data_IF_704873201128
#
_entry.id   IF_704873201128
#
_cell.length_a   1.000
_cell.length_b   1.000
_cell.length_c   1.000
_cell.angle_alpha   90.00
_cell.angle_beta   90.00
_cell.angle_gamma   90.00
#
_symmetry.space_group_name_H-M   'P 1'
#
loop_
_entity.id
_entity.type
_entity.pdbx_description
1 polymer ?
#
# COMPACT_ATOMS: atom_id res chain seq x y z
N UNK A 1 -1.28 -4.28 22.97
CA UNK A 1 -1.10 -4.01 21.64
C UNK A 1 -0.35 -3.56 21.12
N UNK A 2 -0.73 -3.57 19.85
CA UNK A 2 -0.04 -3.93 18.09
C UNK A 2 1.25 -2.48 18.73
N UNK A 3 1.08 -1.56 18.85
CA UNK A 3 2.24 -0.48 19.02
C UNK A 3 3.16 -0.86 20.00
N UNK A 4 2.98 -1.35 21.41
CA UNK A 4 4.09 -2.16 22.02
C UNK A 4 4.92 -2.60 21.21
N UNK A 5 4.30 -3.60 20.73
CA UNK A 5 4.82 -4.82 19.81
C UNK A 5 5.72 -4.25 19.04
N UNK A 6 5.31 -3.52 18.26
CA UNK A 6 6.51 -2.36 17.05
C UNK A 6 7.45 -1.78 18.41
N UNK A 7 6.84 -1.15 18.88
CA UNK A 7 8.32 -0.46 20.01
C UNK A 7 9.35 -1.40 20.77
N UNK A 8 8.75 -2.86 21.04
CA UNK A 8 9.74 -3.74 21.41
C UNK A 8 10.83 -4.14 20.15
N UNK A 9 10.08 -4.14 18.81
CA UNK A 9 10.86 -4.52 17.70
C UNK A 9 12.10 -3.44 17.59
N UNK A 10 11.77 -1.97 17.40
CA UNK A 10 12.29 -0.92 17.30
C UNK A 10 13.35 -0.74 18.37
N UNK A 11 13.12 -1.07 19.90
CA UNK A 11 13.86 -0.61 20.87
C UNK A 11 14.83 -2.05 20.99
N UNK A 12 16.23 -1.55 20.96
CA UNK A 12 17.43 -2.96 21.59
C UNK A 12 17.33 -2.80 23.43
N UNK A 13 17.27 -4.05 23.92
CA UNK A 13 17.23 -4.10 25.67
C UNK A 13 18.83 -3.45 26.13
N UNK A 14 18.02 -3.22 27.43
CA UNK A 14 19.15 -2.12 27.95
C UNK A 14 20.55 -3.35 27.91
N UNK A 15 21.31 -1.96 27.52
CA UNK A 15 22.48 -2.07 27.68
C UNK A 15 23.49 -2.62 26.11
N UNK A 16 22.83 -3.00 25.38
CA UNK A 16 22.99 -3.47 23.84
C UNK A 16 23.14 -2.04 23.27
N UNK A 17 23.82 -1.80 21.71
CA UNK A 17 23.96 -0.82 20.92
C UNK A 17 22.89 -0.79 20.37
N UNK A 18 22.38 0.38 19.68
CA UNK A 18 21.00 0.47 18.81
C UNK A 18 21.21 -0.22 17.64
N UNK A 19 20.36 -0.86 17.49
CA UNK A 19 19.88 -1.20 16.34
C UNK A 19 20.04 -0.56 14.73
N UNK A 20 20.43 -0.63 13.70
CA UNK A 20 19.99 0.20 12.42
C UNK A 20 18.77 0.67 11.92
N UNK A 21 17.85 0.02 12.68
CA UNK A 21 16.26 0.59 12.94
C UNK A 21 15.65 2.11 13.76
N UNK A 22 16.48 1.46 14.99
CA UNK A 22 16.63 2.15 16.22
C UNK A 22 17.21 3.36 15.66
N UNK A 23 18.74 3.85 15.07
CA UNK A 23 18.98 5.18 14.26
C UNK A 23 18.62 5.84 13.62
N UNK A 24 18.00 4.63 12.71
CA UNK A 24 16.85 5.44 11.68
C UNK A 24 15.80 6.21 12.34
N UNK A 25 15.41 5.63 12.89
CA UNK A 25 14.27 6.70 13.51
C UNK A 25 14.51 7.35 14.55
N UNK A 26 15.55 7.13 15.66
CA UNK A 26 15.90 8.22 16.73
C UNK A 26 16.92 8.88 16.88
N UNK A 27 17.86 8.90 15.59
CA UNK A 27 19.15 9.43 15.53
C UNK A 27 20.44 8.61 16.27
N UNK A 28 21.35 9.13 16.04
CA UNK A 28 22.38 8.94 16.98
C UNK A 28 22.21 9.36 18.42
N UNK A 29 22.77 8.37 19.52
CA UNK A 29 22.62 8.81 20.91
C UNK A 29 23.37 10.50 21.21
N UNK A 30 22.63 11.10 22.01
CA UNK A 30 22.97 12.53 22.10
C UNK A 30 24.53 12.40 22.92
N UNK A 31 24.96 13.72 21.88
CA UNK A 31 26.72 13.94 22.47
C UNK A 31 26.72 14.65 23.95
N UNK A 32 27.65 13.78 24.78
CA UNK A 32 27.99 14.26 25.98
C UNK A 32 27.65 16.29 26.31
N UNK A 33 27.20 16.39 27.05
CA UNK A 33 26.46 17.58 27.57
C UNK A 33 25.45 18.51 26.66
N UNK A 34 25.11 18.06 25.23
CA UNK A 34 23.72 17.89 24.96
C UNK A 34 22.55 17.70 25.63
N UNK A 35 21.56 19.32 25.19
CA UNK A 35 20.38 18.98 25.97
C UNK A 35 19.56 17.74 25.41
N UNK A 36 19.01 16.54 26.57
CA UNK A 36 18.37 15.77 26.04
C UNK A 36 16.73 16.02 24.92
N UNK A 37 16.36 17.11 25.97
CA UNK A 37 14.63 17.75 25.55
C UNK A 37 14.95 18.20 24.35
N UNK A 38 16.13 18.63 24.00
CA UNK A 38 15.76 19.25 22.64
C UNK A 38 16.05 18.54 21.58
N UNK A 39 16.97 16.86 21.80
CA UNK A 39 17.25 16.39 21.10
C UNK A 39 15.79 15.45 20.76
N UNK A 40 15.49 14.83 21.59
CA UNK A 40 14.40 14.61 21.82
C UNK A 40 13.18 15.31 20.97
N UNK A 41 13.06 16.56 20.88
CA UNK A 41 12.19 17.67 19.74
C UNK A 41 12.45 17.63 18.51
N UNK A 42 14.07 17.03 17.95
CA UNK A 42 14.10 17.03 16.83
C UNK A 42 13.69 15.54 16.57
N UNK A 43 13.98 14.23 17.04
CA UNK A 43 13.34 13.02 17.08
C UNK A 43 11.66 13.25 17.18
N UNK A 44 10.79 13.69 18.06
CA UNK A 44 9.50 14.33 18.05
C UNK A 44 9.57 15.00 16.05
N UNK A 45 10.10 15.76 16.14
CA UNK A 45 9.57 16.69 14.63
C UNK A 45 10.05 15.31 13.69
N UNK A 46 10.90 14.59 13.46
CA UNK A 46 11.23 13.39 12.08
C UNK A 46 10.21 12.33 12.46
N UNK A 47 9.65 11.73 13.74
CA UNK A 47 8.92 10.83 13.39
C UNK A 47 7.89 11.64 12.93
N UNK A 48 7.37 12.76 13.43
CA UNK A 48 6.00 12.92 13.29
C UNK A 48 5.82 13.59 12.24
N UNK A 49 7.00 14.26 10.99
CA UNK A 49 6.93 14.56 9.83
C UNK A 49 6.32 13.44 8.67
N UNK A 50 6.87 12.22 9.11
CA UNK A 50 7.41 11.14 8.54
C UNK A 50 5.69 10.56 8.54
N UNK A 51 4.72 10.24 10.39
CA UNK A 51 3.61 9.24 10.61
C UNK A 51 3.02 9.97 9.97
N UNK A 52 2.76 11.15 10.48
CA UNK A 52 1.67 11.93 10.71
C UNK A 52 1.44 12.66 8.70
N UNK A 53 2.83 12.33 7.88
CA UNK A 53 2.60 13.01 6.42
C UNK A 53 2.47 14.06 6.02
N UNK A 54 2.72 15.03 6.72
CA UNK A 54 2.72 16.40 6.92
C UNK A 54 4.05 16.95 7.96
N UNK A 55 4.03 18.46 7.73
CA UNK A 55 4.97 19.14 8.77
C UNK A 55 4.00 19.02 10.27
N UNK A 56 4.40 18.41 11.53
CA UNK A 56 4.14 18.23 12.67
C UNK A 56 3.54 20.46 13.25
N UNK A 57 2.89 20.39 14.03
CA UNK A 57 2.30 21.83 14.51
C UNK A 57 3.18 21.79 15.86
N UNK A 58 3.38 23.01 16.37
CA UNK A 58 4.43 23.10 17.34
C UNK A 58 3.71 22.19 18.97
N UNK A 59 2.40 22.29 18.86
CA UNK A 59 1.55 21.93 19.87
C UNK A 59 1.58 20.26 19.82
N UNK A 60 1.47 18.92 18.65
CA UNK A 60 1.59 18.15 18.03
C UNK A 60 3.17 18.10 18.86
N UNK A 61 3.67 18.49 18.52
CA UNK A 61 5.63 18.55 19.05
C UNK A 61 5.57 18.39 20.67
N UNK A 62 4.77 19.66 21.16
CA UNK A 62 4.83 19.71 22.63
C UNK A 62 4.25 18.33 22.85
N UNK A 63 2.80 17.91 22.99
CA UNK A 63 2.56 17.01 23.37
C UNK A 63 3.21 15.67 23.25
N UNK A 64 4.28 15.44 22.36
CA UNK A 64 5.35 14.36 21.90
C UNK A 64 6.41 14.77 23.24
N UNK A 65 6.83 15.71 23.30
CA UNK A 65 7.98 16.52 24.57
C UNK A 65 7.31 15.62 25.76
N UNK A 66 6.36 15.95 26.03
CA UNK A 66 5.69 15.85 27.19
C UNK A 66 5.25 14.92 27.66
N UNK A 67 5.42 14.10 26.82
CA UNK A 67 5.45 12.10 26.90
C UNK A 67 6.59 11.59 27.23
N UNK A 68 7.76 12.09 26.36
CA UNK A 68 9.32 12.16 26.61
C UNK A 68 9.60 12.27 27.90
N UNK A 69 9.10 13.75 28.47
CA UNK A 69 9.32 13.85 29.96
C UNK A 69 8.89 13.31 31.18
N UNK A 70 7.87 12.99 30.95
CA UNK A 70 6.92 11.80 31.65
C UNK A 70 7.85 10.44 31.54
N UNK A 71 8.02 10.35 30.69
CA UNK A 71 8.61 8.61 30.80
C UNK A 71 10.01 9.05 31.44
N UNK A 72 10.74 10.05 31.44
CA UNK A 72 12.24 10.41 32.17
C UNK A 72 11.87 10.59 33.42
N UNK A 73 10.50 11.37 34.46
CA UNK A 73 10.40 11.61 35.34
C UNK A 73 10.02 10.03 36.06
N UNK A 74 9.47 9.07 35.46
CA UNK A 74 9.22 7.71 35.63
C UNK A 74 10.83 7.40 35.52
N UNK A 75 11.91 7.45 35.57
CA UNK A 75 13.00 6.47 35.53
C UNK A 75 13.97 5.80 34.36
N UNK A 76 12.46 6.27 33.18
CA UNK A 76 13.23 5.59 31.89
C UNK A 76 14.11 5.65 31.27
N UNK A 77 15.19 5.47 30.99
CA UNK A 77 16.59 6.42 30.08
C UNK A 77 16.01 6.73 28.71
N UNK A 78 16.80 7.43 28.16
CA UNK A 78 16.99 7.63 26.75
C UNK A 78 16.18 7.21 25.77
N UNK A 79 16.70 6.17 25.52
CA UNK A 79 16.10 5.59 24.60
C UNK A 79 14.48 5.01 25.07
N UNK A 80 14.72 4.45 26.50
CA UNK A 80 13.29 4.12 26.43
C UNK A 80 12.03 5.23 26.79
N UNK A 81 12.53 6.48 26.73
CA UNK A 81 11.42 7.61 26.88
C UNK A 81 10.93 7.84 24.81
N UNK A 82 12.45 7.72 24.65
CA UNK A 82 12.02 7.76 22.91
C UNK A 82 10.81 7.08 22.60
N UNK A 83 11.19 5.56 22.91
CA UNK A 83 10.18 4.79 22.64
C UNK A 83 8.64 4.99 22.89
N UNK A 84 8.71 5.38 24.03
CA UNK A 84 7.34 6.10 24.55
C UNK A 84 6.71 6.95 23.74
N UNK A 85 7.54 8.08 23.44
CA UNK A 85 7.21 8.89 22.54
C UNK A 85 6.89 8.47 20.94
N UNK A 86 7.53 7.61 20.95
CA UNK A 86 7.23 6.44 19.85
C UNK A 86 5.86 6.26 19.55
N UNK A 87 5.68 5.24 20.96
CA UNK A 87 4.20 4.87 21.04
C UNK A 87 3.46 6.11 20.69
N UNK A 88 3.55 7.16 21.23
CA UNK A 88 2.65 8.11 21.27
C UNK A 88 2.18 8.92 19.82
N UNK A 89 3.19 8.85 18.88
CA UNK A 89 2.90 8.77 17.07
C UNK A 89 2.14 7.41 16.80
N UNK A 90 2.21 6.23 17.24
CA UNK A 90 1.59 5.23 16.42
C UNK A 90 0.28 4.75 16.88
N UNK A 91 -0.39 5.68 18.19
CA UNK A 91 -1.38 5.92 18.35
C UNK A 91 -2.33 7.11 18.34
N UNK A 92 -1.80 7.78 17.94
CA UNK A 92 -2.07 8.91 17.73
C UNK A 92 -3.18 9.64 16.18
N UNK A 93 -4.26 9.96 16.37
CA UNK A 93 -5.42 9.51 15.69
C UNK A 93 -4.49 10.33 14.08
N UNK A 94 -3.81 11.29 14.12
CA UNK A 94 -2.58 11.93 13.10
C UNK A 94 -1.80 11.15 12.42
N UNK A 95 -1.64 9.79 12.98
CA UNK A 95 -1.23 8.24 12.63
C UNK A 95 -2.25 7.59 11.95
N UNK A 96 -3.16 7.50 12.93
CA UNK A 96 -4.55 6.30 12.51
C UNK A 96 -5.25 6.55 10.86
N UNK A 97 -5.61 8.07 11.00
CA UNK A 97 -6.12 8.75 10.11
C UNK A 97 -5.25 9.90 9.34
N UNK A 98 -5.76 9.83 7.90
CA UNK A 98 -5.01 10.94 6.91
C UNK A 98 -6.26 12.19 7.49
N UNK A 99 -5.44 13.02 8.26
CA UNK A 99 -6.55 14.42 8.98
C UNK A 99 -5.51 15.59 8.54
N UNK A 100 -6.44 16.49 8.38
CA UNK A 100 -5.52 17.99 8.34
C UNK A 100 -4.82 18.33 9.68
N UNK A 101 -4.15 19.17 9.82
CA UNK A 101 -2.81 19.68 10.95
C UNK A 101 -3.75 20.43 12.21
N UNK A 102 -4.84 21.31 11.65
CA UNK A 102 -5.93 21.63 12.15
C UNK A 102 -7.22 21.34 11.62
N UNK A 103 -8.26 22.39 12.37
CA UNK A 103 -9.63 22.37 11.78
C UNK A 103 -9.58 23.38 10.45
N UNK A 104 -10.38 22.87 9.73
CA UNK A 104 -10.28 23.59 8.40
C UNK A 104 -11.42 25.33 8.55
N UNK A 105 -10.59 26.08 8.41
CA UNK A 105 -11.08 27.92 8.67
C UNK A 105 -12.64 27.44 7.91
N UNK A 106 -12.60 27.17 7.04
CA UNK A 106 -14.07 27.29 6.33
C UNK A 106 -15.21 26.37 7.05
N UNK A 107 -16.30 27.54 7.25
CA UNK A 107 -18.11 27.39 8.01
C UNK A 107 -18.56 26.35 6.90
N UNK A 108 -17.46 26.17 5.54
CA UNK A 108 -18.30 25.36 4.41
C UNK A 108 -18.71 23.87 4.55
N UNK A 109 -20.28 23.30 4.59
CA UNK A 109 -19.87 21.60 4.68
C UNK A 109 -18.80 20.77 3.88
N UNK A 110 -18.67 21.70 3.10
CA UNK A 110 -17.77 20.61 2.00
C UNK A 110 -16.22 21.38 2.54
N UNK A 111 -14.94 21.27 2.55
CA UNK A 111 -14.12 21.83 2.52
C UNK A 111 -13.01 21.33 1.27
N UNK A 112 -12.02 21.60 1.00
CA UNK A 112 -10.77 21.12 0.01
C UNK A 112 -9.95 20.38 0.42
N UNK A 113 -9.06 20.01 0.11
CA UNK A 113 -8.10 18.88 0.68
C UNK A 113 -6.91 19.93 0.49
N UNK A 114 -6.29 19.88 1.57
CA UNK A 114 -4.88 20.50 1.83
C UNK A 114 -3.65 19.53 0.77
N UNK A 115 -3.04 19.84 0.15
CA UNK A 115 -1.59 19.67 -0.10
C UNK A 115 -1.36 18.43 0.57
N UNK A 116 -0.63 18.54 1.26
CA UNK A 116 -0.67 17.38 2.26
C UNK A 116 -1.10 16.03 2.29
N UNK A 117 -2.75 16.02 2.59
CA UNK A 117 -3.96 15.00 2.43
C UNK A 117 -3.86 14.60 1.51
N UNK A 118 -3.77 15.80 -0.68
CA UNK A 118 -3.71 15.43 -1.17
C UNK A 118 -2.57 14.28 -1.85
N UNK A 119 -1.35 14.88 -1.56
CA UNK A 119 -0.55 13.55 -1.78
C UNK A 119 0.00 11.99 -0.84
N UNK A 120 -1.04 12.28 0.65
CA UNK A 120 -1.47 10.92 1.27
C UNK A 120 -2.11 10.27 0.71
N UNK A 121 -3.12 10.74 -0.07
CA UNK A 121 -4.22 9.85 -0.47
C UNK A 121 -4.10 9.61 -2.12
N UNK A 122 -3.23 9.86 -2.79
CA UNK A 122 -2.88 9.50 -3.52
C UNK A 122 -1.50 8.94 -3.51
N UNK A 123 -0.85 8.58 -2.99
CA UNK A 123 -0.02 7.41 -2.26
C UNK A 123 -0.57 6.13 -2.05
N UNK A 124 -1.26 6.40 -0.99
CA UNK A 124 -2.27 5.23 -0.30
C UNK A 124 -3.03 4.77 -1.41
N UNK A 125 -3.45 5.37 -2.40
CA UNK A 125 -4.69 4.77 -2.93
C UNK A 125 -3.56 3.90 -4.09
N UNK A 126 -2.57 4.55 -4.51
CA UNK A 126 -1.84 4.11 -5.56
C UNK A 126 -0.63 2.83 -5.26
N UNK A 127 0.35 3.60 -4.16
CA UNK A 127 1.26 2.65 -3.40
C UNK A 127 0.53 1.85 -1.99
N UNK A 128 -0.13 2.04 -1.43
CA UNK A 128 -0.89 1.63 -0.13
C UNK A 128 0.48 2.13 0.71
N UNK A 129 1.31 3.41 1.20
CA UNK A 129 1.91 3.67 1.12
C UNK A 129 2.14 5.22 1.67
N UNK A 130 3.21 5.94 2.50
CA UNK A 130 3.27 7.19 2.25
C UNK A 130 3.58 7.87 1.68
N UNK A 131 4.06 9.15 1.42
CA UNK A 131 4.14 9.98 0.13
C UNK A 131 5.49 9.35 0.25
N UNK A 132 6.60 9.73 -1.04
CA UNK A 132 8.04 9.61 -1.05
C UNK A 132 8.10 11.06 -0.73
N UNK A 133 9.51 11.35 -1.20
CA UNK A 133 10.11 12.50 -0.88
C UNK A 133 10.04 13.91 -1.62
N UNK A 134 9.73 12.75 -3.22
CA UNK A 134 9.55 13.81 -4.11
C UNK A 134 8.05 14.70 -4.04
N UNK A 135 6.71 13.39 -3.55
CA UNK A 135 5.58 13.61 -3.73
C UNK A 135 5.39 14.89 -1.72
N UNK A 136 6.30 14.25 -1.28
CA UNK A 136 5.81 15.30 0.27
C UNK A 136 6.66 16.35 -0.57
N UNK A 137 7.60 16.57 -1.11
CA UNK A 137 8.27 18.24 -1.03
C UNK A 137 7.22 18.84 -2.34
N UNK A 138 6.51 18.15 -3.45
CA UNK A 138 5.96 19.63 -3.91
C UNK A 138 4.49 19.80 -2.95
N UNK A 139 4.45 18.91 -1.78
CA UNK A 139 3.10 19.21 -1.10
C UNK A 139 3.65 20.01 -0.45
N UNK A 140 5.22 19.82 0.39
CA UNK A 140 5.25 21.39 1.21
C UNK A 140 5.80 22.61 0.59
N UNK A 141 5.49 22.44 -0.49
CA UNK A 141 5.31 23.92 -1.68
C UNK A 141 4.04 24.35 -2.25
N UNK A 142 3.08 23.56 -1.98
CA UNK A 142 1.97 23.99 -2.23
C UNK A 142 1.49 23.93 -3.81
N UNK A 143 2.52 22.94 -4.40
CA UNK A 143 1.83 22.71 -5.77
C UNK A 143 0.98 21.52 -6.45
N UNK A 144 0.66 20.72 -5.39
CA UNK A 144 0.34 19.85 -6.03
C UNK A 144 -1.24 19.74 -5.91
N UNK A 145 -1.75 20.63 -5.96
CA UNK A 145 -3.02 21.33 -6.06
C UNK A 145 -3.24 21.50 -7.72
N UNK A 146 -1.81 21.93 -8.20
CA UNK A 146 -2.07 22.02 -9.85
C UNK A 146 -2.34 20.98 -10.53
N UNK A 147 -3.49 21.16 -11.40
CA UNK A 147 -4.05 19.94 -12.17
C UNK A 147 -2.49 19.49 -13.12
N UNK A 148 -1.64 20.00 -13.40
CA UNK A 148 -0.82 19.49 -14.37
C UNK A 148 0.02 19.10 -13.20
N UNK A 149 0.44 18.80 -12.33
CA UNK A 149 1.51 18.95 -11.19
C UNK A 149 0.78 17.18 -10.89
N UNK A 150 -0.54 17.41 -10.23
CA UNK A 150 -0.85 16.04 -9.84
C UNK A 150 -1.49 15.08 -10.71
N UNK A 151 -1.48 15.56 -11.71
CA UNK A 151 -1.68 14.33 -13.35
C UNK A 151 0.30 13.71 -13.30
N UNK A 152 1.20 14.64 -13.40
CA UNK A 152 2.32 14.06 -13.99
C UNK A 152 2.71 13.14 -12.73
N UNK A 153 2.01 13.72 -11.16
CA UNK A 153 2.52 12.46 -10.26
C UNK A 153 1.81 11.09 -10.12
N UNK A 154 0.66 11.48 -10.65
CA UNK A 154 -0.26 10.14 -10.71
C UNK A 154 0.62 9.18 -11.67
N UNK A 155 1.08 9.64 -12.52
CA UNK A 155 1.36 8.81 -13.76
C UNK A 155 2.76 8.71 -13.28
N UNK A 156 3.60 8.79 -12.49
CA UNK A 156 4.60 8.55 -12.32
C UNK A 156 4.93 7.71 -11.17
N UNK A 157 3.56 7.59 -10.01
CA UNK A 157 3.44 6.64 -9.47
C UNK A 157 2.85 5.52 -9.90
N UNK A 158 2.28 5.39 -11.23
CA UNK A 158 1.85 4.19 -11.58
C UNK A 158 2.89 3.39 -12.24
N UNK A 159 3.52 4.04 -12.95
CA UNK A 159 4.77 3.39 -13.11
C UNK A 159 5.80 2.71 -12.61
N UNK A 160 5.70 2.84 -11.55
CA UNK A 160 6.66 2.67 -9.86
C UNK A 160 6.24 1.42 -9.85
N UNK A 161 7.00 -0.01 -9.80
CA UNK A 161 6.51 -1.37 -9.08
C UNK A 161 5.62 -1.40 -7.92
N UNK A 162 5.47 -0.41 -7.25
CA UNK A 162 4.73 0.06 -5.71
C UNK A 162 2.91 0.22 -6.12
N UNK A 163 3.36 0.62 -7.72
CA UNK A 163 1.65 0.78 -8.02
C UNK A 163 0.96 -0.81 -8.10
N UNK A 164 1.65 -2.11 -8.12
CA UNK A 164 1.34 -3.26 -7.93
C UNK A 164 -0.09 -3.35 -6.90
N UNK A 165 0.45 -2.16 -5.41
CA UNK A 165 -0.45 -2.05 -4.53
C UNK A 165 -2.00 -1.55 -4.66
N UNK A 166 -2.30 -0.83 -5.77
CA UNK A 166 -3.60 -0.69 -6.86
C UNK A 166 -4.62 -2.02 -7.04
N UNK A 167 -4.07 -2.83 -7.63
CA UNK A 167 -4.34 -4.27 -8.28
C UNK A 167 -4.93 -5.18 -6.43
N UNK A 168 -3.84 -4.49 -5.64
CA UNK A 168 -3.94 -5.58 -4.58
C UNK A 168 -5.43 -5.15 -3.55
N UNK A 169 -5.28 -3.71 -3.74
CA UNK A 169 -6.27 -2.78 -2.82
C UNK A 169 -7.62 -2.76 -3.52
N UNK A 170 -7.63 -2.38 -4.96
CA UNK A 170 -8.68 -2.49 -5.39
C UNK A 170 -9.19 -3.35 -6.69
N UNK A 171 -8.21 -3.53 -7.60
CA UNK A 171 -8.85 -4.45 -8.50
C UNK A 171 -9.07 -5.95 -8.18
N UNK A 172 -8.17 -6.67 -7.54
CA UNK A 172 -8.40 -7.98 -7.09
C UNK A 172 -10.07 -7.71 -5.91
N UNK A 173 -10.46 -6.72 -5.29
CA UNK A 173 -11.23 -6.82 -4.67
C UNK A 173 -12.61 -6.73 -5.57
N UNK A 174 -12.57 -5.60 -7.21
CA UNK A 174 -13.59 -5.27 -7.82
C UNK A 174 -13.77 -6.57 -8.69
N UNK A 175 -12.83 -7.43 -8.77
CA UNK A 175 -13.21 -8.93 -9.55
C UNK A 175 -13.24 -10.03 -8.32
N UNK A 176 -13.44 -9.44 -7.31
CA UNK A 176 -13.65 -10.57 -6.66
C UNK A 176 -13.18 -12.20 -5.91
N UNK A 177 -11.53 -11.63 -6.66
CA UNK A 177 -10.64 -12.49 -6.64
C UNK A 177 -9.95 -12.91 -5.79
N UNK A 178 -10.17 -11.97 -4.31
CA UNK A 178 -9.48 -12.80 -2.94
C UNK A 178 -10.70 -13.66 -2.41
N UNK A 179 -11.25 -13.64 -3.08
CA UNK A 179 -12.82 -15.37 -2.75
C UNK A 179 -11.88 -16.50 -2.98
N UNK A 180 -10.88 -16.22 -4.13
CA UNK A 180 -10.39 -17.70 -5.05
C UNK A 180 -9.48 -18.13 -3.97
N UNK A 181 -8.44 -17.60 -2.98
CA UNK A 181 -7.54 -17.92 -2.35
C UNK A 181 -7.99 -18.99 -1.56
N UNK A 182 -9.35 -18.43 -0.84
CA UNK A 182 -9.93 -19.40 -0.08
C UNK A 182 -10.96 -20.38 -0.36
N UNK A 183 -11.04 -20.53 -1.56
CA UNK A 183 -11.92 -21.66 -2.47
C UNK A 183 -11.54 -22.76 -2.28
N UNK A 184 -11.68 -24.01 -2.01
CA UNK A 184 -11.58 -25.14 -1.79
C UNK A 184 -11.88 -25.38 -2.81
N UNK A 185 -11.28 -26.64 -3.91
CA UNK A 185 -12.04 -27.38 -5.34
C UNK A 185 -11.80 -28.65 -5.08
N UNK A 186 -13.30 -29.35 -4.82
CA UNK A 186 -12.51 -31.01 -4.74
C UNK A 186 -12.15 -31.60 -5.86
N UNK A 187 -10.66 -32.18 -5.52
CA UNK A 187 -9.73 -32.47 -6.58
C UNK A 187 -10.21 -33.94 -7.59
N UNK A 188 -11.02 -34.49 -7.05
CA UNK A 188 -11.54 -35.47 -7.60
C UNK A 188 -12.06 -35.04 -9.10
N UNK A 189 -12.98 -33.68 -9.28
CA UNK A 189 -13.81 -33.13 -9.81
C UNK A 189 -13.06 -32.36 -10.40
N UNK A 190 -11.79 -31.89 -10.06
CA UNK A 190 -11.16 -30.54 -10.67
C UNK A 190 -9.50 -30.83 -10.61
N UNK A 191 -8.84 -32.10 -10.77
CA UNK A 191 -7.73 -32.18 -10.52
C UNK A 191 -6.79 -31.23 -11.28
N UNK A 192 -7.24 -30.46 -12.37
CA UNK A 192 -6.51 -29.10 -12.39
C UNK A 192 -5.69 -28.41 -12.04
N UNK A 193 -6.49 -27.82 -11.12
CA UNK A 193 -7.31 -26.67 -10.33
C UNK A 193 -6.29 -27.11 -9.20
N UNK A 194 -4.63 -26.94 -9.54
CA UNK A 194 -3.56 -27.10 -8.55
C UNK A 194 -2.72 -25.66 -8.18
N UNK A 195 -2.18 -25.47 -6.97
CA UNK A 195 -1.62 -23.67 -6.20
C UNK A 195 -1.39 -23.02 -7.69
N UNK A 196 -0.30 -23.83 -8.81
CA UNK A 196 0.25 -23.19 -9.50
C UNK A 196 -0.84 -22.75 -10.44
N UNK A 197 -1.66 -23.46 -10.77
CA UNK A 197 -2.60 -22.98 -11.67
C UNK A 197 -3.54 -21.89 -11.26
N UNK A 198 -3.94 -22.05 -9.71
CA UNK A 198 -4.23 -20.53 -9.13
C UNK A 198 -3.64 -19.56 -9.15
N UNK A 199 -2.56 -19.89 -8.86
CA UNK A 199 -1.53 -18.47 -8.51
C UNK A 199 -1.32 -18.26 -9.90
N UNK A 200 -0.99 -18.67 -10.76
CA UNK A 200 -1.30 -17.87 -12.56
C UNK A 200 -2.45 -17.39 -13.02
N UNK A 201 -3.72 -17.90 -12.29
CA UNK A 201 -4.90 -17.48 -12.52
C UNK A 201 -4.82 -15.91 -11.92
N UNK A 202 -4.01 -15.56 -10.47
CA UNK A 202 -4.40 -14.25 -9.85
C UNK A 202 -3.29 -13.56 -10.92
N UNK A 203 -1.92 -13.89 -11.06
CA UNK A 203 -1.39 -13.39 -11.85
C UNK A 203 -1.90 -12.75 -13.40
N UNK A 204 -2.64 -13.72 -13.70
CA UNK A 204 -3.03 -13.10 -15.41
C UNK A 204 -4.38 -11.97 -14.91
N UNK A 205 -4.88 -11.61 -14.14
CA UNK A 205 -5.53 -10.88 -13.82
C UNK A 205 -5.14 -9.46 -13.29
N UNK A 206 -4.27 -9.43 -12.25
CA UNK A 206 -2.95 -8.72 -12.11
C UNK A 206 -2.19 -7.89 -13.59
N UNK A 207 -1.49 -8.85 -14.15
CA UNK A 207 -0.52 -7.93 -14.89
C UNK A 207 -1.96 -7.55 -16.24
N UNK A 208 -2.77 -8.29 -16.82
CA UNK A 208 -3.93 -7.83 -17.31
C UNK A 208 -4.38 -6.31 -17.04
N UNK A 209 -5.03 -5.89 -15.71
CA UNK A 209 -5.18 -4.97 -15.04
C UNK A 209 -4.28 -3.66 -15.26
N UNK A 210 -2.66 -4.57 -14.80
CA UNK A 210 -1.99 -3.70 -14.19
C UNK A 210 -1.55 -3.01 -15.67
N UNK A 211 -1.51 -3.61 -16.90
CA UNK A 211 -1.17 -3.14 -18.66
C UNK A 211 -2.30 -2.48 -18.75
N UNK A 212 -3.55 -2.22 -18.18
CA UNK A 212 -4.42 -0.96 -19.55
C UNK A 212 -4.49 -0.32 -17.96
N UNK A 213 -4.16 0.03 -16.92
CA UNK A 213 -3.86 1.14 -15.94
C UNK A 213 -2.94 1.75 -15.90
N UNK A 214 -1.61 1.12 -16.39
CA UNK A 214 -0.26 1.72 -16.36
C UNK A 214 0.08 2.29 -17.65
N UNK A 215 -0.69 1.29 -19.22
CA UNK A 215 -0.70 2.33 -20.26
C UNK A 215 -1.87 3.07 -21.00
N UNK A 216 -2.28 3.42 -19.66
CA UNK A 216 -3.33 4.56 -19.94
C UNK A 216 -4.33 3.83 -21.07
N UNK A 217 -4.54 2.57 -21.21
CA UNK A 217 -5.24 2.24 -22.24
C UNK A 217 -6.98 2.45 -21.84
N UNK A 218 -7.68 2.24 -23.03
CA UNK A 218 -9.13 2.76 -22.70
C UNK A 218 -10.04 1.41 -21.66
N UNK A 219 -10.48 1.82 -20.52
CA UNK A 219 -11.41 0.89 -19.88
C UNK A 219 -12.18 0.25 -20.68
N UNK A 220 -12.47 0.34 -21.68
CA UNK A 220 -13.02 -0.81 -22.57
C UNK A 220 -12.47 -1.74 -22.61
N UNK A 221 -11.25 -1.79 -22.91
CA UNK A 221 -10.17 -3.66 -22.79
C UNK A 221 -10.55 -4.13 -21.54
N UNK A 222 -10.83 -3.89 -20.52
CA UNK A 222 -11.50 -4.60 -19.75
C UNK A 222 -12.54 -5.76 -19.67
N UNK A 223 -13.36 -5.32 -21.26
CA UNK A 223 -14.30 -6.21 -21.79
C UNK A 223 -14.19 -6.87 -23.01
N UNK A 224 -13.27 -5.96 -23.82
CA UNK A 224 -13.17 -5.98 -24.97
C UNK A 224 -11.35 -5.91 -25.58
N UNK A 225 -10.77 -6.52 -24.70
CA UNK A 225 -9.23 -7.40 -25.24
C UNK A 225 -9.08 -8.16 -26.10
N UNK A 226 -7.77 -8.27 -27.31
CA UNK A 226 -7.62 -9.14 -28.01
C UNK A 226 -6.35 -9.64 -27.29
N UNK A 227 -6.13 -9.86 -26.04
CA UNK A 227 -4.41 -10.14 -25.20
C UNK A 227 -4.85 -10.21 -24.01
N UNK A 228 -3.65 -11.47 -23.24
CA UNK A 228 -4.18 -11.82 -21.75
C UNK A 228 -2.66 -12.05 -21.51
N UNK A 229 -2.41 -12.55 -20.40
CA UNK A 229 -0.83 -12.56 -19.73
C UNK A 229 -1.40 -14.49 -19.12
N UNK A 230 -0.30 -14.98 -20.06
CA UNK A 230 -0.02 -16.53 -19.78
C UNK A 230 1.39 -16.57 -19.94
N UNK A 231 1.22 -18.05 -18.33
CA UNK A 231 2.42 -19.10 -18.29
C UNK A 231 1.69 -20.33 -18.79
N UNK A 232 3.25 -21.16 -18.72
CA UNK A 232 2.64 -22.73 -19.13
C UNK A 232 1.59 -23.70 -18.41
N UNK A 233 1.25 -23.17 -17.19
CA UNK A 233 0.03 -23.73 -16.38
C UNK A 233 -1.63 -23.18 -17.21
N UNK A 234 -1.35 -21.64 -17.38
CA UNK A 234 -2.56 -21.29 -17.41
C UNK A 234 -3.13 -21.53 -19.28
N UNK A 235 -1.46 -21.71 -20.38
CA UNK A 235 -1.54 -21.89 -21.10
C UNK A 235 -2.70 -23.19 -21.33
N UNK A 236 -2.93 -24.15 -20.83
CA UNK A 236 -3.31 -25.63 -20.74
C UNK A 236 -4.76 -24.86 -21.03
N UNK A 237 -5.17 -24.02 -20.30
CA UNK A 237 -7.04 -23.39 -19.54
C UNK A 237 -7.02 -22.55 -21.34
N UNK A 238 -6.18 -22.22 -22.04
CA UNK A 238 -6.45 -21.77 -23.26
C UNK A 238 -6.64 -22.06 -24.04
N UNK A 239 -5.96 -23.50 -24.51
CA UNK A 239 -5.63 -24.22 -25.48
C UNK A 239 -4.11 -23.89 -26.45
N UNK A 240 -3.75 -23.20 -25.48
CA UNK A 240 -2.03 -22.61 -26.52
C UNK A 240 -0.65 -23.47 -25.88
N UNK A 241 -1.03 -24.26 -24.90
CA UNK A 241 0.24 -25.14 -24.45
C UNK A 241 1.35 -25.07 -25.25
N UNK A 242 0.92 -24.78 -26.97
CA UNK A 242 2.31 -25.18 -27.87
C UNK A 242 2.90 -23.83 -28.07
N UNK A 243 2.54 -22.85 -27.97
CA UNK A 243 2.73 -21.37 -27.81
C UNK A 243 3.50 -21.02 -26.42
N UNK A 244 3.37 -21.23 -25.69
CA UNK A 244 3.49 -20.59 -24.49
C UNK A 244 4.04 -21.52 -23.12
N UNK A 245 5.51 -21.76 -22.80
CA UNK A 245 5.94 -22.49 -22.32
C UNK A 245 6.91 -21.93 -21.12
N UNK A 246 7.36 -22.87 -19.76
CA UNK A 246 8.07 -22.15 -19.01
C UNK A 246 7.38 -21.52 -17.93
N UNK A 247 7.99 -20.91 -16.38
CA UNK A 247 7.06 -20.17 -15.27
C UNK A 247 6.58 -18.60 -15.55
N UNK A 248 7.47 -18.18 -16.61
CA UNK A 248 6.80 -16.36 -16.60
C UNK A 248 5.79 -16.23 -17.07
N UNK A 249 5.20 -15.11 -17.10
CA UNK A 249 4.06 -14.60 -17.57
C UNK A 249 4.58 -14.03 -18.65
N UNK A 250 3.65 -14.00 -19.71
CA UNK A 250 4.31 -13.35 -21.01
C UNK A 250 2.62 -12.54 -21.86
N UNK A 251 2.51 -11.39 -22.54
CA UNK A 251 1.92 -10.69 -23.05
C UNK A 251 1.40 -11.95 -24.12
N UNK A 252 0.27 -12.54 -24.38
CA UNK A 252 -0.66 -13.56 -25.60
C UNK A 252 -1.58 -12.42 -26.38
N UNK A 253 -1.43 -12.34 -27.61
CA UNK A 253 -2.72 -11.90 -28.31
C UNK A 253 -3.23 -13.33 -28.84
N UNK A 254 -4.61 -13.23 -28.27
CA UNK A 254 -5.80 -13.67 -28.32
C UNK A 254 -6.30 -13.95 -29.88
N UNK A 255 -6.65 -14.67 -30.44
CA UNK A 255 -6.97 -15.03 -31.85
C UNK A 255 -9.18 -15.32 -31.31
N UNK A 256 -9.40 -15.66 -30.38
CA UNK A 256 -10.62 -15.58 -30.37
C UNK A 256 -11.41 -14.95 -29.19
N UNK A 257 -12.37 -13.89 -29.95
CA UNK A 257 -12.65 -12.96 -29.58
C UNK A 257 -13.88 -12.99 -28.14
N UNK A 258 -13.89 -14.46 -27.51
CA UNK A 258 -14.59 -15.17 -26.43
C UNK A 258 -13.64 -15.00 -25.18
N UNK A 259 -12.47 -14.55 -25.28
CA UNK A 259 -12.07 -15.13 -24.19
C UNK A 259 -10.77 -14.11 -23.94
N UNK A 260 -11.87 -12.74 -24.91
CA UNK A 260 -11.13 -10.90 -24.60
C UNK A 260 -11.83 -10.48 -22.97
N UNK A 261 -10.38 -10.02 -22.46
CA UNK A 261 -11.10 -9.33 -21.28
C UNK A 261 -11.24 -10.50 -20.26
N UNK A 262 -11.91 -9.23 -19.08
CA UNK A 262 -12.51 -10.31 -17.70
C UNK A 262 -13.71 -11.15 -17.99
N UNK A 263 -14.47 -10.84 -18.50
CA UNK A 263 -15.17 -12.15 -18.64
C UNK A 263 -15.15 -13.66 -19.44
N UNK A 264 -13.67 -13.09 -19.76
CA UNK A 264 -13.08 -14.36 -20.15
C UNK A 264 -12.18 -15.02 -19.39
N UNK A 265 -11.56 -14.80 -18.12
CA UNK A 265 -10.54 -15.10 -17.83
C UNK A 265 -11.12 -15.88 -16.52
N UNK A 266 -10.37 -17.31 -16.48
CA UNK A 266 -10.24 -18.10 -15.73
C UNK A 266 -10.46 -17.62 -14.31
N UNK A 267 -9.68 -17.01 -13.43
CA UNK A 267 -10.03 -16.73 -12.42
C UNK A 267 -11.12 -16.30 -11.83
N UNK A 268 -11.81 -14.77 -12.75
CA UNK A 268 -13.40 -14.53 -12.72
C UNK A 268 -14.17 -15.47 -12.54
N UNK A 269 -14.29 -16.60 -13.33
CA UNK A 269 -15.38 -17.20 -13.90
C UNK A 269 -15.24 -18.67 -12.64
N UNK A 270 -14.10 -18.58 -12.04
CA UNK A 270 -13.65 -19.72 -11.28
C UNK A 270 -14.30 -18.60 -9.58
N UNK A 271 -14.06 -17.64 -9.46
CA UNK A 271 -14.86 -16.66 -8.47
C UNK A 271 -16.37 -17.18 -8.43
N UNK A 272 -16.84 -17.25 -9.41
CA UNK A 272 -17.88 -16.83 -9.60
C UNK A 272 -18.43 -18.27 -9.80
N UNK A 273 -18.06 -19.58 -9.58
CA UNK A 273 -18.47 -20.71 -9.50
C UNK A 273 -18.69 -21.44 -8.35
N UNK A 274 -19.39 -22.86 -7.78
CA UNK A 274 -19.41 -23.21 -6.75
C UNK A 274 -18.06 -23.93 -6.73
N UNK A 275 -18.24 -24.10 -5.61
CA UNK A 275 -16.45 -25.49 -5.12
C UNK A 275 -16.85 -26.78 -5.84
N UNK A 276 -17.68 -27.19 -6.28
CA UNK A 276 -18.29 -28.70 -7.01
C UNK A 276 -18.88 -28.66 -8.31
N UNK A 277 -19.06 -27.13 -8.91
CA UNK A 277 -19.91 -26.74 -10.14
C UNK A 277 -19.78 -25.57 -10.57
N UNK A 278 -19.56 -25.00 -12.11
CA UNK A 278 -19.80 -23.92 -12.76
C UNK A 278 -21.73 -23.49 -12.60
N UNK A 279 -21.67 -21.99 -12.06
CA UNK A 279 -22.91 -22.10 -12.34
C UNK A 279 -23.05 -20.49 -13.39
N UNK A 280 -23.77 -20.62 -14.34
CA UNK A 280 -24.30 -19.89 -15.06
C UNK A 280 -24.85 -18.42 -14.15
N UNK A 281 -25.78 -18.81 -13.84
CA UNK A 281 -26.40 -17.68 -12.54
C UNK A 281 -25.64 -16.70 -11.59
N UNK A 282 -24.48 -17.41 -11.52
CA UNK A 282 -23.38 -16.60 -10.58
C UNK A 282 -22.67 -15.94 -11.87
N UNK A 283 -22.61 -16.10 -12.75
CA UNK A 283 -21.93 -15.37 -13.89
C UNK A 283 -22.35 -14.62 -14.47
N UNK A 284 -23.23 -14.30 -14.84
CA UNK A 284 -24.55 -13.24 -14.36
C UNK A 284 -25.21 -13.34 -15.91
#
# INVERSE_FOLDING_TARGET
>A
GIANQVVDQVLTPKGKAPTAVQKRLFGEPPAQGSDPRKEARKVARALARNAYRRPPTESELDVLVDVYDLARDNELNHSAALGLMFKAVLVSPQFLFITPAGEPESKEKIVLLDDHQLASRLSYLLWSAPPDAELAALADQGKLNKPDVLKAQAERLLKDARSRALYDGFGAQWLRLNELDGQVFDPKTFPQMTLALRTAMMEEARLFFESIVRENQSVARFVNSDYTFLNEPLAKVYGLEQSVRGPKMRRVKLMNPNRGGILGMPAVLAATSFPNRTSPVRRG
#
